data_IF_787421684919
#
_entry.id   IF_787421684919
#
_cell.length_a   1.000
_cell.length_b   1.000
_cell.length_c   1.000
_cell.angle_alpha   90.00
_cell.angle_beta   90.00
_cell.angle_gamma   90.00
#
_symmetry.space_group_name_H-M   'P 1'
#
loop_
_entity.id
_entity.type
_entity.pdbx_description
1 polymer ?
#
# COMPACT_ATOMS: atom_id res chain seq x y z
N UNK A 1 41.74 37.49 19.11
CA UNK A 1 40.53 36.97 19.66
C UNK A 1 39.25 36.56 19.11
N UNK A 2 39.11 37.60 18.26
CA UNK A 2 37.53 37.80 17.06
C UNK A 2 37.44 36.66 16.28
N UNK A 3 38.33 36.21 15.74
CA UNK A 3 39.00 34.90 14.55
C UNK A 3 38.22 33.78 15.13
N UNK A 4 38.68 33.76 16.27
CA UNK A 4 38.34 32.38 17.05
C UNK A 4 37.08 32.14 17.48
N UNK A 5 36.30 33.21 17.48
CA UNK A 5 34.95 33.23 17.76
C UNK A 5 34.09 32.52 16.59
N UNK A 6 34.20 33.32 15.36
CA UNK A 6 33.88 32.87 14.09
C UNK A 6 33.83 31.05 14.19
N UNK A 7 35.04 30.73 14.06
CA UNK A 7 35.26 29.76 13.69
C UNK A 7 34.58 28.72 14.39
N UNK A 8 34.34 28.89 16.05
CA UNK A 8 33.49 28.29 16.41
C UNK A 8 31.99 28.21 16.23
N UNK A 9 31.17 29.10 16.16
CA UNK A 9 29.69 29.56 15.50
C UNK A 9 29.86 28.49 14.21
N UNK A 10 30.67 28.77 13.27
CA UNK A 10 30.30 28.13 11.56
C UNK A 10 30.19 26.81 12.31
N UNK A 11 31.22 25.93 12.90
CA UNK A 11 30.76 24.33 13.16
C UNK A 11 29.71 23.92 13.58
N UNK A 12 29.31 24.90 14.91
CA UNK A 12 27.84 24.48 15.33
C UNK A 12 26.69 24.87 13.98
N UNK A 13 27.06 25.30 13.18
CA UNK A 13 26.03 25.62 12.14
C UNK A 13 25.69 24.01 10.88
N UNK A 14 26.67 23.14 11.04
CA UNK A 14 27.18 22.13 9.67
C UNK A 14 26.30 20.63 10.60
N UNK A 15 26.23 20.63 12.27
CA UNK A 15 25.61 19.49 12.83
C UNK A 15 24.39 19.17 12.85
N UNK A 16 23.83 20.56 12.31
CA UNK A 16 22.20 20.74 12.36
C UNK A 16 21.70 20.13 11.24
N UNK A 17 22.17 19.68 9.84
CA UNK A 17 21.69 19.15 8.64
C UNK A 17 21.95 17.70 8.80
N UNK A 18 22.18 17.26 9.69
CA UNK A 18 22.25 15.77 9.41
C UNK A 18 20.76 14.90 10.17
N UNK A 19 19.87 15.98 10.86
CA UNK A 19 18.82 14.99 11.62
C UNK A 19 18.04 14.53 10.21
N UNK A 20 18.31 13.25 9.48
CA UNK A 20 17.48 12.22 9.14
C UNK A 20 16.44 12.08 10.14
N UNK A 21 15.36 11.77 9.90
CA UNK A 21 14.33 11.20 10.10
C UNK A 21 15.00 9.15 10.10
N UNK A 22 15.12 9.76 11.88
CA UNK A 22 15.07 8.21 12.62
C UNK A 22 13.73 7.98 12.33
N UNK A 23 13.15 6.64 11.36
CA UNK A 23 12.07 6.14 11.28
C UNK A 23 12.98 5.27 12.51
N UNK A 24 11.71 5.64 13.57
CA UNK A 24 11.92 4.60 15.37
C UNK A 24 12.39 3.38 14.72
N UNK A 25 13.33 3.01 15.37
CA UNK A 25 13.67 1.46 15.70
C UNK A 25 12.09 0.41 15.76
N UNK A 26 10.97 1.27 17.02
CA UNK A 26 10.32 0.70 17.40
C UNK A 26 9.32 0.55 16.32
N UNK A 27 8.78 1.21 15.42
CA UNK A 27 7.99 1.44 14.46
C UNK A 27 8.24 0.25 13.90
N UNK A 28 9.77 -0.26 13.37
CA UNK A 28 10.03 -1.17 12.55
C UNK A 28 9.62 -2.42 13.06
N UNK A 29 10.21 -2.55 14.33
CA UNK A 29 9.77 -3.64 15.36
C UNK A 29 8.15 -4.11 15.29
N UNK A 30 7.81 -3.55 15.49
CA UNK A 30 6.03 -2.91 15.54
C UNK A 30 5.50 -3.79 14.66
N UNK A 31 6.32 -3.18 13.13
CA UNK A 31 5.73 -3.52 11.91
C UNK A 31 6.02 -5.13 11.22
N UNK A 32 7.24 -5.08 11.76
CA UNK A 32 7.59 -6.47 11.48
C UNK A 32 7.07 -7.72 12.81
N UNK A 33 6.64 -7.31 13.32
CA UNK A 33 5.69 -8.26 14.12
C UNK A 33 4.59 -8.11 13.42
N UNK A 34 3.56 -7.11 13.19
CA UNK A 34 2.37 -6.97 12.33
C UNK A 34 2.37 -8.17 11.01
N UNK A 35 3.65 -7.70 10.00
CA UNK A 35 3.83 -8.01 8.57
C UNK A 35 3.99 -9.98 8.78
N UNK A 36 4.94 -10.58 10.05
CA UNK A 36 4.95 -11.81 10.47
C UNK A 36 3.62 -12.31 10.95
N UNK A 37 2.02 -12.11 11.30
CA UNK A 37 1.12 -12.19 11.42
C UNK A 37 0.21 -12.76 10.03
N UNK A 38 0.87 -12.21 8.83
CA UNK A 38 0.60 -12.81 7.97
C UNK A 38 0.29 -14.57 7.23
N UNK A 39 1.36 -14.76 8.01
CA UNK A 39 1.54 -16.52 7.94
C UNK A 39 1.13 -17.28 8.74
N UNK A 40 -0.36 -17.10 9.16
CA UNK A 40 -1.00 -17.45 9.92
C UNK A 40 -1.44 -18.68 9.09
N UNK A 41 -2.05 -19.76 9.67
CA UNK A 41 -2.34 -21.13 8.86
C UNK A 41 -4.03 -20.59 8.31
N UNK A 42 -4.93 -20.29 9.09
CA UNK A 42 -6.29 -19.87 8.79
C UNK A 42 -6.29 -18.24 7.65
N UNK A 43 -7.35 -18.18 6.98
CA UNK A 43 -7.40 -17.06 6.51
C UNK A 43 -8.51 -15.97 6.94
N UNK A 44 -9.02 -16.72 8.43
CA UNK A 44 -9.86 -15.75 9.04
C UNK A 44 -8.90 -14.88 10.15
N UNK A 45 -7.53 -15.67 10.31
CA UNK A 45 -6.43 -15.03 10.66
C UNK A 45 -5.84 -13.80 10.18
N UNK A 46 -5.59 -14.71 9.23
CA UNK A 46 -4.50 -13.54 8.13
C UNK A 46 -5.65 -12.22 8.21
N UNK A 47 -6.98 -12.46 7.85
CA UNK A 47 -8.10 -11.55 7.92
C UNK A 47 -7.65 -10.32 9.00
N UNK A 48 -7.51 -11.18 10.18
CA UNK A 48 -7.51 -9.77 11.55
C UNK A 48 -6.02 -9.05 11.22
N UNK A 49 -4.99 -10.25 10.69
CA UNK A 49 -3.73 -9.73 11.15
C UNK A 49 -3.80 -8.22 9.70
N UNK A 50 -4.56 -8.42 9.02
CA UNK A 50 -4.89 -7.52 7.83
C UNK A 50 -5.94 -5.72 8.06
N UNK A 51 -6.36 -5.92 9.09
CA UNK A 51 -7.17 -5.09 9.92
C UNK A 51 -6.31 -4.59 10.70
N UNK A 52 -5.26 -5.10 11.71
CA UNK A 52 -4.15 -4.77 12.32
C UNK A 52 -3.13 -3.97 11.47
N UNK A 53 -2.45 -4.76 10.80
CA UNK A 53 -2.10 -3.48 9.77
C UNK A 53 -2.36 -2.39 8.82
N UNK A 54 -3.45 -2.04 9.04
CA UNK A 54 -4.26 -0.54 8.38
C UNK A 54 -4.63 -0.33 9.69
N UNK A 55 -4.71 -0.50 10.91
CA UNK A 55 -4.69 0.30 11.84
C UNK A 55 -3.86 0.76 12.63
N UNK A 56 -2.32 0.36 12.11
CA UNK A 56 -1.03 0.62 12.54
C UNK A 56 -1.03 2.34 11.66
N UNK A 57 -1.68 2.10 10.41
CA UNK A 57 -1.56 3.76 9.89
C UNK A 57 0.10 3.55 9.08
N UNK A 58 0.77 2.72 8.76
CA UNK A 58 2.55 2.98 8.44
C UNK A 58 2.05 2.67 7.17
N UNK A 59 2.79 3.87 6.28
CA UNK A 59 2.48 4.15 5.20
C UNK A 59 3.33 3.02 4.09
N UNK A 60 4.00 1.95 4.58
CA UNK A 60 4.27 0.78 4.17
C UNK A 60 3.27 0.02 3.86
N UNK A 61 2.38 -0.46 4.37
CA UNK A 61 1.62 -1.46 4.80
C UNK A 61 0.85 -1.10 3.04
N UNK A 62 0.06 -0.52 2.73
CA UNK A 62 -0.37 -0.50 1.31
C UNK A 62 0.55 -1.46 0.39
N UNK A 63 1.33 -1.26 0.61
CA UNK A 63 2.88 -1.96 -0.96
C UNK A 63 2.52 -3.16 -0.20
N UNK A 64 2.52 -3.75 0.93
CA UNK A 64 2.53 -4.88 1.34
C UNK A 64 1.13 -5.26 1.13
N UNK A 65 0.01 -4.94 1.40
CA UNK A 65 -1.55 -5.68 1.09
C UNK A 65 -1.63 -5.62 -0.04
N UNK A 66 -0.61 -4.62 -1.12
CA UNK A 66 -0.99 -5.08 -2.78
C UNK A 66 -0.35 -6.30 -2.88
N UNK A 67 1.15 -6.26 -2.61
CA UNK A 67 1.72 -7.32 -2.77
C UNK A 67 0.97 -8.95 -2.14
N UNK A 68 0.42 -8.75 -1.30
CA UNK A 68 -0.57 -10.06 -0.79
C UNK A 68 -1.92 -10.30 -1.72
N UNK A 69 -2.40 -9.10 -2.32
CA UNK A 69 -3.51 -9.22 -3.39
C UNK A 69 -2.97 -9.89 -4.51
N UNK A 70 -2.07 -9.19 -4.73
CA UNK A 70 -1.45 -10.14 -6.06
C UNK A 70 -0.58 -11.10 -6.47
N UNK A 71 -1.20 -11.61 -4.94
CA UNK A 71 -0.14 -12.87 -4.68
C UNK A 71 1.38 -13.37 -5.02
N UNK A 72 2.18 -12.07 -4.36
CA UNK A 72 3.42 -12.01 -4.58
C UNK A 72 4.13 -11.84 -3.23
N UNK A 73 3.45 -12.31 -2.35
CA UNK A 73 4.06 -12.22 -1.05
C UNK A 73 4.35 -13.49 -0.66
N UNK A 74 6.01 -13.94 -0.38
CA UNK A 74 6.14 -15.22 0.18
C UNK A 74 7.33 -15.34 1.12
N UNK A 75 7.26 -16.63 1.96
CA UNK A 75 8.06 -16.48 3.08
C UNK A 75 9.23 -17.57 2.63
N UNK A 76 10.59 -16.91 3.29
CA UNK A 76 11.67 -17.69 3.22
C UNK A 76 11.89 -18.84 4.04
N UNK A 77 12.20 -19.79 3.61
CA UNK A 77 12.18 -20.93 4.12
C UNK A 77 13.41 -20.81 5.52
N UNK A 78 14.59 -20.42 5.53
CA UNK A 78 15.70 -20.32 6.28
C UNK A 78 15.44 -19.63 7.31
N UNK A 79 14.51 -18.13 7.32
CA UNK A 79 14.49 -17.40 8.35
C UNK A 79 12.94 -17.19 8.33
N UNK A 80 12.18 -17.27 7.85
CA UNK A 80 10.82 -17.42 8.15
C UNK A 80 10.05 -16.00 7.62
N UNK A 81 11.18 -14.63 7.03
CA UNK A 81 10.90 -13.53 6.77
C UNK A 81 9.84 -13.22 5.85
N UNK A 82 9.42 -12.43 5.67
CA UNK A 82 8.70 -11.95 4.03
C UNK A 82 9.20 -11.16 3.56
N UNK A 83 8.95 -11.19 2.27
CA UNK A 83 9.18 -11.20 0.95
C UNK A 83 8.42 -10.39 -0.13
N UNK A 84 8.44 -9.48 -0.28
CA UNK A 84 7.55 -9.05 -2.10
C UNK A 84 8.52 -9.81 -2.96
N UNK A 85 8.09 -10.31 -3.92
CA UNK A 85 8.49 -11.43 -5.18
C UNK A 85 8.45 -10.28 -6.60
N UNK A 86 9.13 -10.50 -7.16
CA UNK A 86 8.98 -10.50 -8.62
C UNK A 86 9.69 -11.50 -9.36
N UNK A 87 9.36 -12.04 -10.60
CA UNK A 87 9.75 -12.73 -11.26
C UNK A 87 11.27 -12.24 -12.01
N UNK A 88 12.40 -12.80 -11.75
CA UNK A 88 13.66 -12.43 -12.57
C UNK A 88 14.81 -13.25 -12.98
N UNK A 89 15.19 -13.46 -13.97
CA UNK A 89 15.70 -14.65 -14.82
C UNK A 89 15.24 -15.99 -14.37
N UNK A 90 16.11 -16.48 -13.36
CA UNK A 90 16.06 -18.08 -13.13
C UNK A 90 15.07 -18.15 -11.74
N UNK A 91 15.01 -17.31 -10.81
CA UNK A 91 14.45 -17.26 -9.35
C UNK A 91 13.11 -16.11 -9.54
N UNK A 92 12.99 -15.55 -8.26
CA UNK A 92 12.70 -14.64 -7.71
C UNK A 92 13.38 -13.86 -6.94
N UNK A 93 13.25 -12.36 -7.59
CA UNK A 93 14.10 -11.42 -6.53
C UNK A 93 13.06 -10.80 -5.63
N UNK A 94 13.29 -10.66 -4.41
CA UNK A 94 13.02 -10.78 -3.01
C UNK A 94 13.39 -9.15 -2.80
N UNK A 95 12.29 -8.65 -2.63
CA UNK A 95 12.33 -7.05 -1.67
C UNK A 95 11.93 -7.33 -0.23
N UNK A 96 12.31 -7.08 0.74
CA UNK A 96 12.23 -7.44 2.25
C UNK A 96 11.09 -6.41 2.17
N UNK A 97 10.19 -7.26 3.14
CA UNK A 97 8.34 -6.46 3.10
C UNK A 97 8.17 -5.52 3.97
N UNK A 98 9.34 -5.39 4.81
CA UNK A 98 9.55 -4.26 6.11
C UNK A 98 10.05 -2.98 5.81
N UNK A 99 11.47 -3.97 5.17
CA UNK A 99 12.51 -2.28 5.00
C UNK A 99 12.20 -1.88 3.65
N UNK A 100 11.71 -2.55 2.57
CA UNK A 100 11.58 -2.22 0.86
C UNK A 100 13.37 -2.52 0.68
N UNK A 101 14.09 -3.23 1.26
CA UNK A 101 15.44 -3.23 0.76
C UNK A 101 15.73 -4.74 -0.15
N UNK A 102 17.19 -4.44 -1.20
CA UNK A 102 16.70 -5.73 -1.85
C UNK A 102 17.33 -6.92 -1.07
N UNK A 103 16.81 -7.96 -1.14
CA UNK A 103 16.96 -9.08 -0.37
C UNK A 103 17.88 -10.44 -1.45
N UNK A 104 18.63 -9.84 -3.02
CA UNK A 104 18.88 -10.49 -3.62
C UNK A 104 17.58 -11.43 -4.72
N UNK A 105 18.43 -12.64 -5.15
CA UNK A 105 17.35 -13.56 -5.75
C UNK A 105 17.18 -14.89 -5.06
N UNK A 106 16.37 -15.50 -4.81
CA UNK A 106 15.66 -17.07 -4.26
C UNK A 106 15.31 -17.61 -5.03
N UNK A 107 15.24 -18.89 -5.42
CA UNK A 107 14.62 -20.10 -6.03
C UNK A 107 13.48 -20.07 -5.36
N UNK A 108 12.50 -20.48 -6.17
CA UNK A 108 10.90 -20.37 -5.54
C UNK A 108 10.75 -21.81 -4.80
N UNK A 109 11.59 -22.98 -4.97
CA UNK A 109 11.49 -23.82 -3.91
C UNK A 109 11.74 -23.72 -2.25
N UNK A 110 13.05 -22.48 -2.40
CA UNK A 110 13.05 -22.09 -0.64
C UNK A 110 11.92 -21.16 -0.22
N UNK A 111 10.99 -21.09 -0.66
CA UNK A 111 10.18 -20.34 -0.82
C UNK A 111 8.65 -20.71 -0.58
N UNK A 112 7.84 -19.92 -0.03
CA UNK A 112 6.40 -20.48 0.66
C UNK A 112 5.51 -19.48 0.56
N UNK A 113 4.78 -19.53 -0.28
CA UNK A 113 3.80 -18.01 -0.89
C UNK A 113 2.46 -18.50 0.22
N UNK A 114 2.82 -17.29 0.53
CA UNK A 114 1.27 -16.76 1.71
C UNK A 114 -0.20 -16.80 0.45
N UNK A 115 -0.63 -17.71 0.62
CA UNK A 115 -2.23 -17.87 -0.03
C UNK A 115 -3.29 -17.03 0.29
N UNK A 116 -4.09 -16.67 -0.45
CA UNK A 116 -5.21 -15.74 -0.32
C UNK A 116 -6.37 -16.51 -0.28
N UNK A 117 -7.82 -16.34 -0.02
CA UNK A 117 -9.25 -17.24 -0.43
C UNK A 117 -9.88 -16.14 -1.15
N UNK A 118 -10.95 -16.29 -1.53
CA UNK A 118 -11.91 -15.01 -2.54
C UNK A 118 -12.57 -14.23 -1.42
N UNK A 119 -12.80 -14.74 -0.18
CA UNK A 119 -12.94 -13.41 0.94
C UNK A 119 -11.86 -12.82 1.44
N UNK A 120 -10.56 -13.03 1.38
CA UNK A 120 -10.02 -12.17 1.64
C UNK A 120 -9.34 -11.60 0.28
N UNK A 121 -9.21 -11.71 -0.32
CA UNK A 121 -8.92 -11.30 -1.52
C UNK A 121 -9.95 -9.75 -1.84
N UNK A 122 -11.51 -9.87 -1.74
CA UNK A 122 -12.74 -8.46 -1.30
C UNK A 122 -12.13 -7.98 -0.77
N UNK A 123 -11.98 -8.29 0.58
CA UNK A 123 -11.15 -7.74 2.02
C UNK A 123 -9.75 -7.00 1.38
N UNK A 124 -8.84 -7.46 1.10
CA UNK A 124 -7.74 -7.09 0.36
C UNK A 124 -8.13 -6.08 -0.44
N UNK A 125 -8.83 -5.77 -1.77
CA UNK A 125 -9.36 -4.85 -2.39
C UNK A 125 -10.17 -3.53 -1.78
N UNK A 126 -10.71 -4.15 -1.06
CA UNK A 126 -11.90 -2.98 -0.29
C UNK A 126 -10.54 -2.23 0.87
N UNK A 127 -9.66 -2.74 1.53
CA UNK A 127 -8.61 -2.21 2.41
C UNK A 127 -7.66 -1.42 1.18
N UNK A 128 -7.12 -1.75 0.01
CA UNK A 128 -6.24 -1.28 -1.01
C UNK A 128 -7.27 0.19 -1.56
N UNK A 129 -8.62 -0.45 -1.93
CA UNK A 129 -9.17 0.82 -2.25
C UNK A 129 -8.93 2.42 -1.41
N UNK A 130 -9.16 1.78 0.65
CA UNK A 130 -9.15 2.97 1.17
C UNK A 130 -7.86 3.85 1.46
N UNK A 131 -6.77 2.69 1.30
CA UNK A 131 -5.14 3.14 1.90
C UNK A 131 -4.79 3.89 0.42
N UNK A 132 -4.95 3.78 -0.98
CA UNK A 132 -4.85 4.32 -1.99
C UNK A 132 -5.43 5.63 -2.41
N UNK A 133 -7.22 5.48 -2.81
CA UNK A 133 -7.84 6.41 -3.19
C UNK A 133 -7.86 7.66 -2.43
N UNK A 134 -7.90 8.10 -1.04
CA UNK A 134 -7.67 8.21 -0.21
C UNK A 134 -6.15 8.74 0.59
N UNK A 135 -5.44 8.32 -0.22
CA UNK A 135 -3.67 8.55 0.47
C UNK A 135 -3.65 10.30 0.44
N UNK A 136 -2.39 10.95 1.34
CA UNK A 136 -1.95 12.32 0.98
C UNK A 136 -1.35 12.73 -0.06
N UNK A 137 -0.58 11.80 -0.46
CA UNK A 137 -0.13 11.74 -1.86
C UNK A 137 -0.94 12.08 -2.96
N UNK A 138 -0.45 12.86 -3.88
CA UNK A 138 -1.38 12.65 -4.85
C UNK A 138 -1.06 11.95 -6.08
N UNK A 139 -0.17 10.85 -6.20
CA UNK A 139 0.61 10.36 -7.16
C UNK A 139 0.38 8.97 -6.96
N UNK A 140 -0.03 8.92 -5.72
CA UNK A 140 -0.63 7.66 -4.88
C UNK A 140 -2.22 7.59 -5.39
N UNK A 141 -2.77 8.52 -5.14
CA UNK A 141 -4.60 8.47 -4.93
C UNK A 141 -4.57 8.47 -6.97
N UNK A 142 -3.62 8.90 -7.89
CA UNK A 142 -3.87 9.24 -8.99
C UNK A 142 -3.49 8.03 -9.80
N UNK A 143 -2.57 7.13 -9.21
CA UNK A 143 -1.79 5.65 -9.85
C UNK A 143 -3.22 4.53 -9.22
N UNK A 144 -4.29 4.90 -8.07
CA UNK A 144 -5.38 4.03 -7.39
C UNK A 144 -6.40 4.18 -8.57
N UNK A 145 -6.84 5.52 -8.93
CA UNK A 145 -7.71 5.88 -9.60
C UNK A 145 -7.79 5.34 -11.10
N UNK A 146 -6.60 5.36 -11.17
CA UNK A 146 -5.95 4.49 -13.34
C UNK A 146 -6.50 2.85 -13.22
N UNK A 147 -5.66 2.57 -11.67
CA UNK A 147 -6.07 0.94 -11.56
C UNK A 147 -7.60 0.38 -11.13
N UNK A 148 -8.30 1.40 -10.57
CA UNK A 148 -9.82 0.91 -10.42
C UNK A 148 -10.18 1.17 -12.04
N UNK A 149 -10.14 2.63 -12.98
CA UNK A 149 -10.80 2.52 -14.13
C UNK A 149 -10.43 0.87 -14.83
N UNK A 150 -8.64 0.70 -14.72
CA UNK A 150 -8.73 -0.74 -15.62
C UNK A 150 -9.24 -1.91 -15.27
N UNK A 151 -9.47 -2.17 -13.99
CA UNK A 151 -9.69 -3.39 -13.71
C UNK A 151 -11.26 -3.76 -13.30
N UNK A 152 -12.07 -2.32 -13.33
CA UNK A 152 -13.41 -2.24 -13.45
C UNK A 152 -13.83 -3.16 -12.13
N UNK A 153 -13.13 -2.77 -10.90
CA UNK A 153 -13.73 -4.09 -9.98
C UNK A 153 -14.80 -3.21 -8.92
N UNK A 154 -15.95 -3.71 -9.34
CA UNK A 154 -17.00 -2.65 -8.67
C UNK A 154 -17.09 -3.01 -7.28
N UNK A 155 -16.32 -3.69 -6.38
CA UNK A 155 -16.19 -3.45 -5.07
C UNK A 155 -15.44 -1.98 -5.07
N UNK A 156 -14.92 -1.26 -5.91
CA UNK A 156 -14.10 -0.01 -5.29
C UNK A 156 -15.22 1.06 -5.79
N UNK A 157 -16.60 0.77 -5.99
CA UNK A 157 -17.50 1.59 -6.06
C UNK A 157 -17.95 2.57 -4.91
N UNK A 158 -18.29 2.36 -4.00
CA UNK A 158 -18.40 2.77 -2.42
C UNK A 158 -16.95 3.74 -2.23
N UNK A 159 -15.92 2.73 -2.10
CA UNK A 159 -14.75 3.48 -2.40
C UNK A 159 -13.97 5.34 -2.54
N UNK A 160 -14.41 4.74 -3.74
CA UNK A 160 -14.11 5.43 -5.01
C UNK A 160 -15.44 7.00 -4.68
N UNK A 161 -16.88 6.24 -4.01
CA UNK A 161 -17.80 7.67 -3.68
C UNK A 161 -17.32 8.56 -2.76
N UNK A 162 -16.59 7.92 -1.61
CA UNK A 162 -15.62 8.49 -0.62
C UNK A 162 -14.46 9.47 -0.70
N UNK A 163 -13.54 8.81 -1.97
CA UNK A 163 -13.00 9.37 -2.36
C UNK A 163 -12.83 10.76 -3.46
N UNK A 164 -14.29 10.91 -3.87
CA UNK A 164 -14.24 11.87 -4.91
C UNK A 164 -15.07 12.89 -4.31
N UNK A 165 -16.02 12.76 -3.02
CA UNK A 165 -16.42 13.83 -1.70
C UNK A 165 -15.10 14.72 -1.27
N UNK A 166 -13.65 13.94 -1.03
CA UNK A 166 -12.93 14.55 -0.36
C UNK A 166 -11.61 14.91 -1.65
N UNK A 167 -11.81 14.87 -2.89
CA UNK A 167 -10.46 14.92 -3.61
C UNK A 167 -10.65 16.38 -4.47
N UNK A 168 -9.31 17.05 -4.28
CA UNK A 168 -9.18 18.27 -4.50
C UNK A 168 -8.75 18.69 -5.49
N UNK A 169 -7.69 17.76 -6.02
CA UNK A 169 -7.02 17.82 -7.58
C UNK A 169 -7.75 17.61 -8.94
N UNK A 170 -8.16 18.78 -9.33
CA UNK A 170 -8.99 18.70 -10.29
C UNK A 170 -8.52 17.61 -11.24
N UNK A 171 -7.36 17.00 -12.09
CA UNK A 171 -7.10 16.39 -12.94
C UNK A 171 -7.35 14.71 -12.41
N UNK A 172 -7.38 14.55 -10.54
CA UNK A 172 -7.21 13.18 -9.86
C UNK A 172 -8.67 12.82 -10.07
N UNK A 173 -9.19 14.19 -9.67
CA UNK A 173 -11.12 14.29 -9.35
C UNK A 173 -11.65 13.70 -10.90
N UNK A 174 -11.04 14.21 -12.43
CA UNK A 174 -11.66 13.64 -13.12
C UNK A 174 -11.50 12.74 -13.66
N UNK A 175 -10.35 11.37 -13.36
CA UNK A 175 -10.31 10.20 -13.72
C UNK A 175 -11.04 9.31 -12.17
N UNK A 176 -11.12 9.93 -11.16
CA UNK A 176 -12.16 9.13 -10.49
C UNK A 176 -13.36 9.29 -10.77
N UNK A 177 -13.73 10.09 -11.28
CA UNK A 177 -15.22 10.25 -11.95
C UNK A 177 -15.66 9.32 -13.25
N UNK A 178 -14.01 9.58 -14.05
CA UNK A 178 -14.21 8.05 -15.24
C UNK A 178 -14.34 7.25 -15.06
N UNK A 179 -13.31 6.94 -13.88
CA UNK A 179 -13.52 5.44 -13.26
C UNK A 179 -15.12 5.17 -12.31
N UNK A 180 -15.36 6.42 -12.01
CA UNK A 180 -16.82 6.04 -11.82
C UNK A 180 -18.19 5.67 -12.43
N UNK A 181 -18.14 6.16 -13.76
CA UNK A 181 -18.84 5.83 -14.98
C UNK A 181 -18.74 4.86 -15.33
N UNK A 182 -16.81 4.22 -15.65
CA UNK A 182 -17.03 2.78 -15.78
C UNK A 182 -17.70 1.59 -15.23
N UNK A 183 -17.51 2.04 -14.32
CA UNK A 183 -18.11 0.97 -12.79
C UNK A 183 -19.69 0.98 -13.00
N UNK A 184 -20.13 2.10 -12.81
CA UNK A 184 -21.66 2.47 -13.04
C UNK A 184 -22.54 1.83 -14.33
N UNK A 185 -21.20 2.29 -15.26
CA UNK A 185 -21.99 1.07 -16.33
C UNK A 185 -22.66 0.17 -16.53
N UNK A 186 -21.26 -0.64 -16.10
CA UNK A 186 -20.91 -1.88 -15.89
C UNK A 186 -22.24 -2.79 -14.51
N UNK A 187 -22.49 -1.74 -13.58
CA UNK A 187 -22.87 -1.97 -12.63
C UNK A 187 -24.83 -2.21 -13.08
N UNK A 188 -25.54 -3.11 -12.12
CA UNK A 188 -27.20 -3.55 -12.17
C UNK A 188 -28.04 -2.40 -11.54
N UNK A 189 -27.43 -1.24 -11.44
CA UNK A 189 -28.20 -0.05 -10.78
C UNK A 189 -29.02 0.33 -11.67
N UNK A 190 -30.23 1.13 -11.30
CA UNK A 190 -31.58 1.57 -11.97
C UNK A 190 -30.86 3.05 -12.62
N UNK A 191 -31.24 3.27 -14.00
CA UNK A 191 -30.52 4.40 -14.60
C UNK A 191 -30.40 5.37 -13.98
N UNK A 192 -31.75 5.93 -12.93
CA UNK A 192 -31.78 7.01 -12.29
C UNK A 192 -30.79 7.27 -11.25
N UNK A 193 -29.99 6.02 -10.43
CA UNK A 193 -29.12 6.06 -9.59
C UNK A 193 -27.74 5.91 -9.87
N UNK A 194 -27.48 5.54 -11.73
CA UNK A 194 -26.21 5.99 -12.09
C UNK A 194 -26.35 7.29 -12.37
N UNK A 195 -27.28 8.10 -12.88
CA UNK A 195 -27.12 9.44 -13.24
C UNK A 195 -27.04 10.20 -12.00
N UNK A 196 -27.39 10.26 -10.69
CA UNK A 196 -27.30 10.34 -9.55
C UNK A 196 -25.74 10.55 -8.85
N UNK A 197 -25.40 9.41 -9.11
CA UNK A 197 -23.93 9.17 -8.57
C UNK A 197 -22.50 9.99 -9.58
N UNK A 198 -23.26 10.37 -10.78
CA UNK A 198 -22.49 11.02 -11.68
C UNK A 198 -23.05 12.45 -11.55
N UNK A 199 -24.10 13.10 -11.33
CA UNK A 199 -23.68 14.53 -10.66
C UNK A 199 -23.35 14.87 -9.51
N UNK A 200 -23.12 14.12 -8.53
CA UNK A 200 -22.60 14.26 -7.34
C UNK A 200 -21.09 14.09 -6.93
N UNK A 201 -20.93 13.34 -8.08
CA UNK A 201 -19.09 13.03 -7.92
C UNK A 201 -18.28 14.15 -8.38
#
# INVERSE_FOLDING_TARGET
>A
MSLFRNFLTIISMVLALFSAPSLSMADEAELTSLVADLNQKSFNKKGKAVDALVASGDPRVAVIISALSDSNLYIRKSDKKIFITQKGGDGLLLTDAVTGADAGTAAKKALTKIKTNNKLRRKLSAVLGKLTLLNEDDEIRLSAANAVLKSQDQSALETLEQALEQEQNPKIKTVMQTAMAALLVNSDRPIDDKLTALVVA
#
